data_IF_580111032972
#
_entry.id   IF_580111032972
#
_cell.length_a   1.000
_cell.length_b   1.000
_cell.length_c   1.000
_cell.angle_alpha   90.00
_cell.angle_beta   90.00
_cell.angle_gamma   90.00
#
_symmetry.space_group_name_H-M   'P 1'
#
loop_
_entity.id
_entity.type
_entity.pdbx_description
1 polymer ?
#
# COMPACT_ATOMS: atom_id res chain seq x y z
N UNK A 1 -7.16 3.78 -9.54
CA UNK A 1 -6.39 3.63 -10.73
C UNK A 1 -5.60 4.69 -10.27
N UNK A 2 -6.30 6.07 -10.92
CA UNK A 2 -4.87 7.26 -11.15
C UNK A 2 -4.17 7.09 -10.16
N UNK A 3 -4.14 7.38 -9.03
CA UNK A 3 -3.47 7.17 -7.48
C UNK A 3 -2.46 5.95 -7.75
N UNK A 4 -2.89 4.89 -8.19
CA UNK A 4 -2.35 3.40 -8.29
C UNK A 4 -1.20 3.37 -8.92
N UNK A 5 -1.66 4.45 -10.21
CA UNK A 5 -0.34 4.38 -11.11
C UNK A 5 0.63 4.81 -10.39
N UNK A 6 0.62 6.41 -9.98
CA UNK A 6 1.55 6.91 -8.76
C UNK A 6 2.38 6.47 -7.55
N UNK A 7 1.68 5.17 -7.96
CA UNK A 7 2.18 3.73 -6.44
C UNK A 7 3.50 3.27 -7.06
N UNK A 8 3.15 3.39 -8.26
CA UNK A 8 4.59 2.62 -9.33
C UNK A 8 5.50 3.59 -9.64
N UNK A 9 6.23 2.87 -9.88
CA UNK A 9 8.09 3.50 -10.62
C UNK A 9 8.69 2.36 -10.97
N UNK A 10 9.46 2.41 -12.36
CA UNK A 10 10.39 1.63 -12.34
C UNK A 10 11.63 1.86 -11.33
N UNK A 11 12.40 0.75 -11.17
CA UNK A 11 13.26 0.40 -10.22
C UNK A 11 12.58 1.13 -8.74
N UNK A 12 11.33 0.67 -8.65
CA UNK A 12 10.99 1.19 -7.06
C UNK A 12 11.36 -0.38 -6.30
N UNK A 13 10.75 0.08 -5.23
CA UNK A 13 10.73 -0.83 -4.08
C UNK A 13 11.68 -0.71 -2.95
N UNK A 14 12.67 -1.39 -2.38
CA UNK A 14 13.60 -0.54 -1.00
C UNK A 14 12.23 -0.53 0.02
N UNK A 15 12.71 0.56 1.01
CA UNK A 15 12.19 1.39 1.93
C UNK A 15 11.90 3.18 1.65
N UNK A 16 10.98 3.02 2.58
CA UNK A 16 10.37 4.11 2.61
C UNK A 16 11.86 5.08 3.57
N UNK A 17 11.90 6.42 3.27
CA UNK A 17 12.77 7.60 4.20
C UNK A 17 12.15 8.18 5.01
N UNK A 18 12.92 9.47 5.60
CA UNK A 18 12.52 10.80 6.42
C UNK A 18 11.14 10.17 7.42
N UNK A 19 10.29 11.21 7.36
CA UNK A 19 9.21 11.35 8.57
C UNK A 19 8.32 9.94 7.78
N UNK A 20 7.92 9.17 6.71
CA UNK A 20 7.22 8.54 6.51
C UNK A 20 8.28 7.05 7.31
N UNK A 21 9.05 7.03 7.00
CA UNK A 21 9.62 5.89 7.70
C UNK A 21 9.94 6.07 9.34
N UNK A 22 9.97 7.24 9.69
CA UNK A 22 9.64 7.38 11.27
C UNK A 22 8.40 6.88 11.63
N UNK A 23 7.55 7.21 10.98
CA UNK A 23 5.84 7.27 11.40
C UNK A 23 5.48 5.27 11.24
N UNK A 24 6.35 4.38 10.03
CA UNK A 24 6.01 3.41 9.59
C UNK A 24 6.97 2.88 11.22
N UNK A 25 8.13 3.15 11.39
CA UNK A 25 8.56 2.13 12.46
C UNK A 25 8.09 3.11 13.78
N UNK A 26 7.40 3.91 13.87
CA UNK A 26 6.56 4.25 15.29
C UNK A 26 5.33 3.19 14.92
N UNK A 27 4.81 3.06 14.61
CA UNK A 27 3.60 2.10 14.26
C UNK A 27 3.68 0.60 14.38
N UNK A 28 4.29 -0.18 13.52
CA UNK A 28 4.71 -1.32 13.51
C UNK A 28 6.21 -2.20 14.15
N UNK A 29 6.68 -0.97 14.74
CA UNK A 29 8.26 -1.41 14.64
C UNK A 29 9.17 -1.06 14.11
N UNK A 30 9.56 -1.74 12.93
CA UNK A 30 10.10 -1.90 12.03
C UNK A 30 9.41 -1.69 9.92
N UNK A 31 10.23 -1.63 9.34
CA UNK A 31 9.53 -1.47 7.75
C UNK A 31 9.69 -3.07 7.70
N UNK A 32 10.26 -4.13 8.14
CA UNK A 32 9.94 -5.21 7.80
C UNK A 32 8.60 -6.22 8.56
N UNK A 33 8.10 -5.85 9.27
CA UNK A 33 6.83 -5.63 10.00
C UNK A 33 6.03 -5.09 9.43
N UNK A 34 5.99 -3.67 9.35
CA UNK A 34 5.20 -3.22 8.45
C UNK A 34 5.19 -4.15 6.56
N UNK A 35 5.87 -4.22 6.41
CA UNK A 35 5.58 -4.90 5.08
C UNK A 35 4.60 -6.23 5.25
N UNK A 36 5.17 -7.27 5.96
CA UNK A 36 4.48 -8.12 6.65
C UNK A 36 2.95 -8.02 7.09
N UNK A 37 2.90 -6.84 8.02
CA UNK A 37 1.52 -6.46 7.86
C UNK A 37 0.16 -6.12 6.61
N UNK A 38 1.35 -5.15 5.81
CA UNK A 38 0.74 -4.69 4.34
C UNK A 38 0.10 -5.98 3.51
N UNK A 39 1.54 -6.88 3.08
CA UNK A 39 1.15 -8.13 2.63
C UNK A 39 0.05 -8.88 3.21
N UNK A 40 0.05 -9.21 4.42
CA UNK A 40 -1.04 -9.88 5.00
C UNK A 40 -2.55 -9.17 4.66
N UNK A 41 -2.27 -7.85 5.14
CA UNK A 41 -3.95 -7.15 4.92
C UNK A 41 -3.84 -7.16 3.30
N UNK A 42 -3.13 -7.13 2.32
CA UNK A 42 -3.67 -7.20 0.98
C UNK A 42 -3.96 -8.58 0.63
N UNK A 43 -3.45 -9.44 1.18
CA UNK A 43 -3.64 -11.00 0.41
C UNK A 43 -4.91 -11.24 1.27
N UNK A 44 -5.49 -10.75 2.26
CA UNK A 44 -6.67 -11.03 3.12
C UNK A 44 -7.96 -10.27 2.72
N UNK A 45 -7.70 -9.29 1.98
CA UNK A 45 -8.92 -8.46 1.05
C UNK A 45 -9.62 -9.38 0.51
N UNK A 46 -10.81 -9.62 1.07
CA UNK A 46 -11.73 -10.84 0.54
C UNK A 46 -12.28 -10.46 -0.61
N UNK A 47 -12.02 -10.97 -1.84
CA UNK A 47 -13.24 -10.35 -3.27
C UNK A 47 -12.53 -9.47 -3.89
N UNK A 48 -12.82 -8.41 -4.35
CA UNK A 48 -12.45 -7.24 -5.15
C UNK A 48 -12.16 -5.88 -4.33
N UNK A 49 -11.14 -5.34 -4.16
CA UNK A 49 -10.83 -4.42 -3.72
C UNK A 49 -9.45 -3.42 -3.80
N UNK A 50 -8.86 -2.74 -2.50
CA UNK A 50 -7.77 -2.03 -2.45
C UNK A 50 -7.30 -1.99 -0.97
N UNK A 51 -6.20 -2.37 -0.94
CA UNK A 51 -5.25 -1.91 0.26
C UNK A 51 -4.62 -0.71 0.04
N UNK A 52 -4.82 0.00 1.80
CA UNK A 52 -4.09 1.46 1.47
C UNK A 52 -3.22 1.69 2.61
N UNK A 53 -2.05 2.27 2.31
CA UNK A 53 -1.41 2.95 3.75
C UNK A 53 -1.89 4.45 3.53
N UNK A 54 -2.29 4.68 5.00
CA UNK A 54 -3.04 6.30 5.11
C UNK A 54 -2.40 6.87 6.18
N UNK A 55 -2.39 8.19 6.45
CA UNK A 55 -2.27 9.22 7.33
C UNK A 55 -3.34 9.42 8.34
N UNK A 56 -3.29 9.47 9.50
CA UNK A 56 -4.26 9.68 10.18
C UNK A 56 -4.68 10.76 10.47
N UNK A 57 -5.59 11.48 11.05
CA UNK A 57 -5.80 13.13 11.75
C UNK A 57 -4.66 13.51 12.81
N UNK A 58 -4.62 12.45 13.65
CA UNK A 58 -3.61 12.52 14.14
C UNK A 58 -2.00 12.34 14.37
N UNK A 59 -1.88 12.30 12.67
CA UNK A 59 -0.26 11.89 11.95
C UNK A 59 -0.17 10.98 12.20
N UNK A 60 -0.30 9.36 13.11
CA UNK A 60 -0.23 8.47 12.25
C UNK A 60 -0.47 7.94 11.56
N UNK A 61 0.05 6.48 11.27
CA UNK A 61 0.11 5.72 9.68
C UNK A 61 -0.91 4.48 10.14
N UNK A 62 -1.63 4.29 9.24
CA UNK A 62 -2.48 2.92 9.35
C UNK A 62 -2.66 1.80 8.04
N UNK A 63 -2.93 0.64 7.90
CA UNK A 63 -3.37 0.34 6.87
C UNK A 63 -4.84 -0.28 6.82
N UNK A 64 -5.42 0.31 6.11
CA UNK A 64 -7.01 0.10 5.74
C UNK A 64 -7.22 -0.23 4.31
N UNK A 65 -8.18 -1.67 4.42
CA UNK A 65 -9.06 -2.52 3.64
C UNK A 65 -10.26 -1.69 3.00
N UNK A 66 -9.88 -1.31 1.45
CA UNK A 66 -11.61 -1.09 1.14
C UNK A 66 -12.21 -2.47 -0.28
N UNK A 67 -13.17 -2.63 -0.11
CA UNK A 67 -13.92 -3.10 -0.81
C UNK A 67 -14.46 -2.13 -2.35
N UNK A 68 -14.52 -3.38 -3.61
CA UNK A 68 -14.99 -3.21 -4.40
C UNK A 68 -14.30 -1.19 -5.04
N UNK A 69 -14.85 -0.29 -5.04
CA UNK A 69 -14.09 1.34 -5.29
C UNK A 69 -14.07 2.17 -3.90
N UNK A 70 -14.27 1.90 -3.17
CA UNK A 70 -13.94 2.21 -1.61
C UNK A 70 -12.59 3.20 -1.69
N UNK A 71 -13.01 3.79 -0.91
CA UNK A 71 -11.47 4.83 -1.34
C UNK A 71 -11.22 5.84 -0.05
N UNK A 72 -10.31 6.05 0.60
CA UNK A 72 -10.13 7.02 1.87
C UNK A 72 -10.71 8.45 1.62
N UNK A 73 -10.73 8.90 0.36
CA UNK A 73 -11.60 9.70 0.27
C UNK A 73 -12.83 10.51 0.54
N UNK A 74 -13.72 9.17 1.20
CA UNK A 74 -14.92 9.15 1.95
C UNK A 74 -14.56 9.42 3.54
N UNK A 75 -13.26 9.31 4.09
CA UNK A 75 -13.37 9.48 5.39
C UNK A 75 -11.99 10.30 5.51
N UNK A 76 -12.01 10.31 6.85
CA UNK A 76 -11.16 11.95 7.52
C UNK A 76 -9.28 11.17 7.51
N UNK A 77 -9.07 10.16 6.89
CA UNK A 77 -7.57 9.69 6.37
C UNK A 77 -6.87 10.08 4.81
N UNK A 78 -5.75 10.57 4.92
CA UNK A 78 -5.30 10.81 3.68
C UNK A 78 -4.23 9.66 2.85
N UNK A 79 -4.55 9.00 2.03
CA UNK A 79 -4.08 8.29 1.19
C UNK A 79 -2.97 8.43 1.00
N UNK A 80 -1.96 7.37 1.54
CA UNK A 80 -0.18 7.79 0.97
C UNK A 80 0.04 6.68 -0.17
N UNK A 81 0.13 5.49 0.44
CA UNK A 81 -0.16 4.21 -1.08
C UNK A 81 -1.20 3.51 -1.01
N UNK A 82 -1.47 3.15 -2.23
CA UNK A 82 -2.21 1.56 -2.75
C UNK A 82 -1.68 0.57 -3.74
N UNK A 83 -2.58 -0.68 -3.53
CA UNK A 83 -2.62 -1.84 -3.89
C UNK A 83 -3.63 -1.97 -5.14
N UNK A 84 -3.99 -2.40 -5.71
CA UNK A 84 -5.03 -3.12 -6.34
C UNK A 84 -5.12 -4.64 -6.12
N UNK A 85 -5.80 -4.93 -5.76
CA UNK A 85 -6.07 -6.65 -5.05
C UNK A 85 -7.14 -6.88 -5.88
N UNK A 86 -8.07 -6.49 -6.94
CA UNK A 86 -9.14 -7.12 -7.78
C UNK A 86 -8.68 -7.77 -8.91
N UNK A 87 -8.74 -8.82 -8.96
CA UNK A 87 -8.31 -9.90 -9.86
C UNK A 87 -7.96 -9.41 -11.32
N UNK A 88 -7.97 -8.62 -12.03
CA UNK A 88 -7.54 -8.19 -12.94
C UNK A 88 -6.21 -7.57 -13.14
N UNK A 89 -5.92 -7.16 -12.19
CA UNK A 89 -4.74 -6.22 -11.82
C UNK A 89 -3.38 -7.32 -11.75
N UNK A 90 -3.60 -8.83 -11.35
CA UNK A 90 -2.67 -9.82 -11.56
C UNK A 90 -3.41 -10.93 -12.00
N UNK A 91 -4.43 -11.13 -12.33
CA UNK A 91 -4.28 -12.50 -13.26
C UNK A 91 -3.91 -13.03 -14.72
N UNK A 92 -3.40 -11.90 -15.01
CA UNK A 92 -2.51 -12.22 -16.71
C UNK A 92 -0.93 -13.04 -15.81
N UNK A 93 -0.61 -12.26 -15.22
CA UNK A 93 0.96 -12.68 -14.85
C UNK A 93 1.13 -13.65 -13.65
N UNK A 94 0.10 -13.18 -12.55
CA UNK A 94 0.30 -14.44 -11.78
C UNK A 94 -1.15 -15.40 -10.91
N UNK A 95 -2.38 -15.80 -11.94
CA UNK A 95 -3.36 -16.38 -11.49
C UNK A 95 -3.83 -16.05 -10.40
N UNK A 96 -4.01 -17.19 -9.41
CA UNK A 96 -4.20 -17.12 -8.17
C UNK A 96 -3.42 -16.81 -6.71
N UNK A 97 -2.07 -16.72 -7.83
CA UNK A 97 -0.64 -16.22 -6.55
C UNK A 97 -1.47 -14.31 -6.55
N UNK A 98 -1.36 -14.02 -5.78
CA UNK A 98 -2.33 -13.13 -5.21
C UNK A 98 -0.94 -13.03 -4.44
N UNK A 99 -0.76 -13.48 -3.51
CA UNK A 99 0.56 -13.59 -2.94
C UNK A 99 1.68 -12.83 -3.08
N UNK A 100 2.13 -13.52 -4.26
CA UNK A 100 3.41 -13.29 -5.23
C UNK A 100 3.59 -12.22 -5.84
N UNK A 101 2.06 -11.54 -6.37
CA UNK A 101 2.09 -10.45 -7.11
C UNK A 101 1.89 -9.20 -5.66
N UNK A 102 1.61 -8.83 -4.79
CA UNK A 102 1.63 -8.07 -3.40
C UNK A 102 3.38 -8.18 -3.22
N UNK A 103 3.78 -9.06 -3.08
CA UNK A 103 5.20 -9.33 -2.60
C UNK A 103 6.05 -8.29 -3.87
N UNK A 104 5.94 -8.74 -5.41
CA UNK A 104 6.43 -8.12 -6.15
C UNK A 104 6.41 -6.60 -5.94
N UNK A 105 4.94 -6.04 -5.95
CA UNK A 105 4.60 -4.56 -5.92
C UNK A 105 5.60 -3.76 -4.95
N UNK A 106 5.60 -4.61 -3.81
CA UNK A 106 6.65 -4.13 -2.39
C UNK A 106 7.74 -4.13 -2.65
N UNK A 107 8.20 -5.20 -3.57
CA UNK A 107 10.20 -5.38 -3.44
C UNK A 107 10.58 -4.61 -4.33
N UNK A 108 9.48 -4.57 -5.69
CA UNK A 108 10.22 -4.61 -6.81
C UNK A 108 9.87 -3.08 -7.69
N UNK A 109 8.43 -2.54 -7.18
CA UNK A 109 7.72 -1.51 -7.91
C UNK A 109 6.84 -0.26 -6.86
N UNK A 110 6.66 -0.43 -5.65
CA UNK A 110 6.21 0.64 -4.84
C UNK A 110 7.00 1.82 -5.35
N UNK A 111 6.57 3.21 -5.30
CA UNK A 111 7.01 4.32 -5.39
C UNK A 111 7.26 5.09 -4.44
N UNK A 112 8.24 4.31 -3.18
CA UNK A 112 8.03 5.78 -1.86
C UNK A 112 8.26 7.44 -1.82
N UNK A 113 8.75 7.72 -2.97
CA UNK A 113 8.68 9.05 -3.09
C UNK A 113 7.31 9.55 -3.24
N UNK A 114 6.36 8.76 -3.90
CA UNK A 114 5.24 9.46 -4.00
C UNK A 114 4.23 9.74 -2.69
N UNK A 115 4.59 8.06 -1.90
CA UNK A 115 3.73 8.27 -0.79
C UNK A 115 4.53 8.98 0.33
N UNK A 116 5.84 9.57 0.11
CA UNK A 116 6.31 10.56 1.20
C UNK A 116 5.96 11.73 0.86
N UNK A 117 5.71 11.95 -0.45
CA UNK A 117 5.10 13.67 -1.20
C UNK A 117 3.60 13.61 -0.87
N UNK A 118 3.20 12.45 -0.38
CA UNK A 118 1.51 12.59 -0.23
C UNK A 118 1.36 12.71 2.07
N UNK A 119 2.58 12.26 2.34
CA UNK A 119 2.84 12.17 3.83
C UNK A 119 2.82 13.40 4.50
N UNK A 120 3.72 14.37 3.81
CA UNK A 120 4.27 15.78 3.73
C UNK A 120 2.58 16.22 4.03
#
# INVERSE_FOLDING_TARGET
HTFFWNCLTPNGGGAPSGALADAINAKWGSYDDFKKAFQTSAVGNFGSGWTWLVKKADGSVDIVNMGAAGTPLTTGDKALLCIDVWEHAYYIDYRNLRPKFVETFLDKLVNWKFAEANFA
#
